data_IF_666539889211
#
_entry.id   IF_666539889211
#
_cell.length_a   1.000
_cell.length_b   1.000
_cell.length_c   1.000
_cell.angle_alpha   90.00
_cell.angle_beta   90.00
_cell.angle_gamma   90.00
#
_symmetry.space_group_name_H-M   'P 1'
#
loop_
_entity.id
_entity.type
_entity.pdbx_description
1 polymer ?
#
# COMPACT_ATOMS: atom_id res chain seq x y z
N UNK A 1 -9.41 9.97 -7.68
CA UNK A 1 -8.43 10.16 -7.02
C UNK A 1 -8.03 10.26 -6.00
N UNK A 2 -7.20 9.86 -5.20
CA UNK A 2 -6.49 9.46 -3.42
C UNK A 2 -6.42 11.30 -3.05
N UNK A 3 -6.89 11.82 -2.30
CA UNK A 3 -6.89 12.53 -1.33
C UNK A 3 -6.03 12.56 0.24
N UNK A 4 -5.20 13.35 0.33
CA UNK A 4 -4.41 12.98 1.77
C UNK A 4 -5.10 13.35 2.71
N UNK A 5 -5.88 14.45 2.65
CA UNK A 5 -7.04 15.22 3.52
C UNK A 5 -8.15 14.71 4.15
N UNK A 6 -8.30 13.54 3.36
CA UNK A 6 -9.56 12.74 3.65
C UNK A 6 -8.84 11.55 4.67
N UNK A 7 -9.85 11.11 6.10
CA UNK A 7 -9.38 9.78 6.86
C UNK A 7 -9.13 8.51 6.05
N UNK A 8 -10.01 8.40 5.59
CA UNK A 8 -10.42 6.95 4.68
C UNK A 8 -8.59 6.91 3.51
N UNK A 9 -8.90 8.11 3.00
CA UNK A 9 -7.71 7.97 1.95
C UNK A 9 -6.10 8.04 2.82
N UNK A 10 -6.01 8.68 3.67
CA UNK A 10 -4.88 9.12 4.78
C UNK A 10 -4.42 7.84 4.96
N UNK A 11 -5.48 7.12 5.87
CA UNK A 11 -5.34 5.62 6.08
C UNK A 11 -4.71 4.34 4.68
N UNK A 12 -5.23 4.93 3.87
CA UNK A 12 -4.95 3.74 2.43
C UNK A 12 -3.37 4.28 2.30
N UNK A 13 -3.30 5.43 2.31
CA UNK A 13 -1.81 6.05 2.08
C UNK A 13 -1.02 5.66 3.05
N UNK A 14 -0.90 5.92 4.53
CA UNK A 14 -0.40 4.93 5.59
C UNK A 14 -0.10 3.53 5.00
N UNK A 15 -1.33 2.38 4.98
CA UNK A 15 -1.29 0.97 4.73
C UNK A 15 -0.11 1.13 3.09
N UNK A 16 -0.52 1.57 2.08
CA UNK A 16 0.51 1.71 0.97
C UNK A 16 2.03 1.73 1.17
N UNK A 17 1.81 2.81 2.26
CA UNK A 17 3.31 3.32 2.85
C UNK A 17 4.13 1.62 3.38
N UNK A 18 3.18 1.60 4.67
CA UNK A 18 4.29 -0.15 5.21
C UNK A 18 3.94 -1.20 3.84
N UNK A 19 3.35 -1.36 3.51
CA UNK A 19 3.68 -2.03 2.19
C UNK A 19 5.24 -1.81 1.36
N UNK A 20 5.51 -0.80 0.54
CA UNK A 20 6.70 -0.42 0.24
C UNK A 20 7.67 -0.59 1.47
N UNK A 21 7.66 -0.48 2.45
CA UNK A 21 8.30 -0.58 3.66
C UNK A 21 8.85 -1.97 3.87
N UNK A 22 8.22 -3.23 4.06
CA UNK A 22 8.14 -4.27 3.81
C UNK A 22 8.41 -4.75 2.41
N UNK A 23 8.39 -4.87 1.50
CA UNK A 23 8.61 -4.67 0.17
C UNK A 23 10.15 -4.84 -0.01
N UNK A 24 10.36 -3.23 0.29
CA UNK A 24 11.99 -2.74 0.37
C UNK A 24 12.95 -3.43 0.93
N UNK A 25 12.10 -3.90 2.23
CA UNK A 25 13.03 -5.07 3.46
C UNK A 25 13.46 -6.23 2.73
N UNK A 26 12.36 -7.14 1.88
CA UNK A 26 12.56 -8.32 1.53
C UNK A 26 13.42 -8.15 0.50
N UNK A 27 13.14 -7.02 -0.10
CA UNK A 27 14.01 -6.83 -1.41
C UNK A 27 15.53 -7.21 -1.09
N UNK A 28 16.12 -6.06 -0.19
CA UNK A 28 17.63 -5.81 0.24
C UNK A 28 17.57 -7.50 1.40
N UNK A 29 16.90 -7.96 1.50
CA UNK A 29 17.18 -8.95 2.83
C UNK A 29 18.40 -10.24 1.78
N UNK A 30 19.69 -10.65 2.65
CA UNK A 30 20.48 -11.45 2.21
C UNK A 30 20.83 -12.60 2.85
N UNK A 31 19.52 -12.43 3.88
CA UNK A 31 20.11 -14.01 4.98
C UNK A 31 19.09 -15.20 4.69
N UNK A 32 19.40 -16.20 4.97
CA UNK A 32 19.15 -17.64 4.52
C UNK A 32 17.10 -17.68 5.18
N UNK A 33 17.21 -17.12 6.10
CA UNK A 33 15.30 -17.09 5.87
C UNK A 33 14.60 -15.71 5.85
N UNK A 34 13.92 -15.65 4.68
CA UNK A 34 13.07 -14.97 4.38
C UNK A 34 12.14 -15.01 4.49
N UNK A 35 11.16 -16.16 5.00
CA UNK A 35 9.91 -16.28 5.41
C UNK A 35 9.36 -15.46 5.86
N UNK A 36 9.77 -15.02 7.26
CA UNK A 36 9.15 -14.09 7.97
C UNK A 36 8.76 -12.80 7.32
N UNK A 37 9.49 -12.21 6.67
CA UNK A 37 9.98 -10.96 5.71
C UNK A 37 8.94 -11.06 4.23
N UNK A 38 8.49 -12.20 4.18
CA UNK A 38 7.08 -12.56 3.07
C UNK A 38 6.11 -12.42 3.29
N UNK A 39 5.96 -13.17 4.91
CA UNK A 39 4.75 -13.23 5.50
C UNK A 39 4.16 -11.87 5.98
N UNK A 40 5.30 -10.94 6.58
CA UNK A 40 4.80 -9.35 6.71
C UNK A 40 4.53 -8.76 5.32
N UNK A 41 5.34 -8.88 4.42
CA UNK A 41 4.56 -8.71 3.05
C UNK A 41 3.41 -8.65 2.40
N UNK A 42 2.76 -10.02 2.28
CA UNK A 42 1.88 -10.59 2.16
C UNK A 42 0.03 -10.05 2.91
N UNK A 43 0.69 -9.77 4.35
CA UNK A 43 0.19 -9.20 5.57
C UNK A 43 -0.28 -8.09 5.06
N UNK A 44 0.53 -7.29 4.76
CA UNK A 44 0.79 -5.69 4.45
C UNK A 44 -0.04 -5.34 3.03
N UNK A 45 -0.02 -6.35 2.30
CA UNK A 45 -0.13 -6.31 0.75
C UNK A 45 -2.06 -6.76 0.73
N UNK A 46 -2.26 -7.49 2.05
CA UNK A 46 -4.11 -8.19 2.12
C UNK A 46 -4.77 -6.93 3.24
N UNK A 47 -3.83 -6.31 4.01
CA UNK A 47 -4.64 -5.19 4.88
C UNK A 47 -4.97 -4.22 3.80
N UNK A 48 -3.75 -3.38 3.19
CA UNK A 48 -3.83 -2.30 1.65
C UNK A 48 -5.33 -2.70 1.05
N UNK A 49 -4.95 -4.12 0.46
CA UNK A 49 -6.16 -4.56 -0.99
C UNK A 49 -7.51 -4.49 0.06
N UNK A 50 -7.94 -4.96 1.46
CA UNK A 50 -9.33 -5.17 2.08
C UNK A 50 -9.83 -3.27 2.10
N UNK A 51 -8.64 -2.69 2.94
CA UNK A 51 -8.74 -0.97 2.84
C UNK A 51 -9.48 -0.50 1.49
N UNK A 52 -8.43 -0.26 0.53
CA UNK A 52 -8.78 -0.03 -0.93
C UNK A 52 -10.14 -0.52 -1.65
N UNK A 53 -10.66 -1.95 -0.80
CA UNK A 53 -12.31 -2.79 -1.78
C UNK A 53 -13.16 -1.89 -0.63
N UNK A 54 -12.74 -1.43 0.55
CA UNK A 54 -13.65 -0.75 1.49
C UNK A 54 -14.01 0.57 1.44
N UNK A 55 -12.84 1.20 0.40
CA UNK A 55 -12.56 2.54 0.10
C UNK A 55 -14.08 2.96 -0.61
N UNK A 56 -14.73 2.07 -1.67
CA UNK A 56 -15.66 1.90 -3.10
C UNK A 56 -14.75 2.57 -4.22
N UNK A 57 -13.09 2.91 -4.05
CA UNK A 57 -12.66 3.11 -5.12
C UNK A 57 -12.40 1.84 -6.36
N UNK A 58 -12.19 1.14 -5.99
CA UNK A 58 -12.10 -0.30 -6.53
C UNK A 58 -13.18 -0.41 -7.73
N UNK A 59 -14.53 -0.03 -7.17
CA UNK A 59 -15.66 0.22 -7.61
C UNK A 59 -15.89 1.72 -8.77
N UNK A 60 -15.40 2.50 -8.50
CA UNK A 60 -15.72 3.62 -9.03
C UNK A 60 -14.52 3.80 -10.49
N UNK A 61 -13.61 3.20 -9.83
CA UNK A 61 -12.24 3.47 -10.96
C UNK A 61 -11.79 2.36 -11.51
N UNK A 62 -12.08 1.01 -10.99
CA UNK A 62 -11.46 -0.62 -11.48
C UNK A 62 -9.84 -0.58 -10.71
N UNK A 63 -9.50 -1.91 -10.32
CA UNK A 63 -8.50 -2.00 -9.24
C UNK A 63 -7.20 -1.54 -9.69
N UNK A 64 -6.98 -1.43 -11.47
CA UNK A 64 -5.78 -1.33 -11.60
C UNK A 64 -5.41 0.46 -11.37
N UNK A 65 -6.31 1.35 -11.68
CA UNK A 65 -5.94 2.66 -11.41
C UNK A 65 -6.45 2.72 -10.03
N UNK A 66 -7.10 2.59 -9.32
CA UNK A 66 -7.26 2.78 -7.44
C UNK A 66 -5.94 2.23 -7.24
N UNK A 67 -4.92 1.77 -7.72
CA UNK A 67 -3.87 0.78 -7.38
C UNK A 67 -2.98 1.86 -7.88
N UNK A 68 -2.86 2.31 -8.56
CA UNK A 68 -2.08 3.03 -9.30
C UNK A 68 -2.14 4.86 -8.77
N UNK A 69 -3.24 5.35 -8.77
CA UNK A 69 -3.92 6.55 -7.84
C UNK A 69 -3.19 6.36 -6.16
N UNK A 70 -3.29 5.33 -5.23
CA UNK A 70 -2.89 4.87 -4.16
C UNK A 70 -1.57 4.73 -4.24
N UNK A 71 -0.76 4.09 -5.11
CA UNK A 71 0.78 4.80 -4.96
C UNK A 71 1.43 5.76 -5.12
N UNK A 72 0.94 6.65 -6.52
CA UNK A 72 1.15 8.03 -7.03
C UNK A 72 1.04 8.60 -5.69
N UNK A 73 0.06 8.93 -5.04
CA UNK A 73 -0.86 9.36 -3.75
C UNK A 73 0.55 9.33 -2.50
N UNK A 74 0.92 7.83 -2.37
CA UNK A 74 1.94 7.79 -1.50
C UNK A 74 2.99 8.20 -1.67
N UNK A 75 3.99 8.11 -3.02
CA UNK A 75 4.91 9.09 -3.36
C UNK A 75 4.71 10.10 -3.35
N UNK A 76 3.76 10.87 -3.17
CA UNK A 76 3.96 12.41 -3.19
C UNK A 76 4.26 12.56 -1.60
N UNK A 77 3.22 11.79 -1.07
CA UNK A 77 3.41 12.23 0.79
C UNK A 77 5.05 11.47 0.88
N UNK A 78 5.25 10.62 0.49
CA UNK A 78 7.13 10.81 0.89
C UNK A 78 7.82 11.60 0.63
N UNK A 79 7.45 12.61 -0.40
CA UNK A 79 8.33 13.72 -0.95
C UNK A 79 7.84 14.95 -0.11
N UNK A 80 6.90 15.06 0.63
CA UNK A 80 6.58 16.43 1.23
C UNK A 80 7.05 16.08 2.59
#
# INVERSE_FOLDING_TARGET
MIDPDRPEHAHLIKLQRIFFERDAELATYTGDDAEPLREAARQATTEKIAALKESGLIEEHGHFVAGQDLKQATRAAMRG
#
